data_IF_460241785513
#
_entry.id   IF_460241785513
#
_cell.length_a   1.000
_cell.length_b   1.000
_cell.length_c   1.000
_cell.angle_alpha   90.00
_cell.angle_beta   90.00
_cell.angle_gamma   90.00
#
_symmetry.space_group_name_H-M   'P 1'
#
loop_
_entity.id
_entity.type
_entity.pdbx_description
1 polymer ?
#
# COMPACT_ATOMS: atom_id res chain seq x y z
N UNK A 1 18.16 -8.85 31.51
CA UNK A 1 18.29 -7.99 29.63
C UNK A 1 19.74 -8.48 28.93
N UNK A 2 19.66 -9.06 27.45
CA UNK A 2 20.71 -9.27 27.39
C UNK A 2 20.83 -7.98 25.74
N UNK A 3 21.74 -7.38 25.55
CA UNK A 3 21.94 -6.58 24.58
C UNK A 3 22.06 -7.26 23.57
N UNK A 4 20.89 -6.25 22.47
CA UNK A 4 20.48 -6.84 21.32
C UNK A 4 22.20 -7.38 20.16
N UNK A 5 21.64 -8.51 19.68
CA UNK A 5 22.85 -8.88 19.07
C UNK A 5 23.30 -8.63 17.46
N UNK A 6 24.10 -7.74 17.34
CA UNK A 6 24.57 -6.24 16.32
C UNK A 6 23.37 -5.20 16.14
N UNK A 7 24.43 -4.31 17.13
CA UNK A 7 23.89 -2.89 16.19
C UNK A 7 24.89 -2.51 14.96
N UNK A 8 24.33 -3.28 13.98
CA UNK A 8 24.50 -2.69 12.57
C UNK A 8 23.90 -0.98 12.78
N UNK A 9 23.95 0.26 13.16
CA UNK A 9 23.76 1.32 12.91
C UNK A 9 23.21 1.64 11.70
N UNK A 10 22.48 1.62 11.03
CA UNK A 10 21.63 2.13 9.68
C UNK A 10 21.77 3.47 9.95
N UNK A 11 22.76 4.30 9.43
CA UNK A 11 22.68 5.46 9.96
C UNK A 11 21.26 6.47 9.62
N UNK A 12 20.79 7.53 9.82
CA UNK A 12 19.86 7.94 9.85
C UNK A 12 19.22 8.50 8.28
N UNK A 13 20.60 8.21 7.56
CA UNK A 13 20.00 8.43 5.85
C UNK A 13 20.52 7.46 5.31
N UNK A 14 20.34 6.01 5.70
CA UNK A 14 20.54 5.06 5.03
C UNK A 14 19.00 4.45 4.51
N UNK A 15 19.42 4.46 3.16
CA UNK A 15 18.62 3.92 2.26
C UNK A 15 18.08 2.55 2.44
N UNK A 16 18.95 1.41 3.41
CA UNK A 16 18.99 0.30 3.49
C UNK A 16 18.13 0.09 4.89
N UNK A 17 18.15 1.34 5.73
CA UNK A 17 17.25 1.33 6.92
C UNK A 17 15.72 0.50 6.90
N UNK A 18 15.63 -0.14 8.02
CA UNK A 18 14.28 -0.75 8.27
C UNK A 18 13.25 0.16 7.90
N UNK A 19 12.45 -0.21 6.87
CA UNK A 19 11.41 0.40 6.60
C UNK A 19 10.07 0.36 7.42
N UNK A 20 9.77 1.30 8.44
CA UNK A 20 8.89 1.97 9.49
C UNK A 20 7.52 1.97 8.91
N UNK A 21 6.74 1.78 9.56
CA UNK A 21 5.27 1.61 9.59
C UNK A 21 4.81 3.44 9.90
N UNK A 22 3.74 3.64 9.37
CA UNK A 22 3.41 5.29 9.71
C UNK A 22 3.05 5.77 8.27
N UNK A 23 2.64 7.14 8.06
CA UNK A 23 1.85 7.48 7.71
C UNK A 23 2.48 8.95 6.89
N UNK A 24 2.61 8.26 5.70
CA UNK A 24 3.37 9.62 5.08
C UNK A 24 2.82 10.24 3.84
N UNK A 25 3.28 11.51 3.29
CA UNK A 25 3.03 12.25 2.39
C UNK A 25 3.80 11.54 1.26
N UNK A 26 3.11 11.40 -0.47
CA UNK A 26 4.02 10.43 -0.93
C UNK A 26 2.97 11.02 -2.76
N UNK A 27 3.69 10.70 -3.76
CA UNK A 27 3.10 10.54 -5.17
C UNK A 27 2.81 9.62 -5.68
N UNK A 28 1.58 9.35 -6.54
CA UNK A 28 1.51 7.76 -7.13
C UNK A 28 2.80 8.02 -8.81
N UNK A 29 3.99 7.26 -8.60
CA UNK A 29 4.75 6.76 -9.20
C UNK A 29 4.66 6.17 -10.59
N UNK A 30 3.62 5.21 -10.40
CA UNK A 30 3.41 4.00 -11.07
C UNK A 30 1.59 3.68 -11.01
N UNK A 31 1.42 3.09 -12.46
CA UNK A 31 0.47 2.06 -12.07
C UNK A 31 0.24 0.58 -12.88
N UNK A 32 0.38 -0.34 -12.36
CA UNK A 32 0.41 -1.72 -12.72
C UNK A 32 -1.32 -2.41 -12.67
N UNK A 33 -1.69 -3.08 -13.78
CA UNK A 33 -2.65 -3.55 -13.71
C UNK A 33 -2.73 -5.00 -14.51
N UNK A 34 -3.66 -6.25 -13.80
CA UNK A 34 -3.77 -7.53 -14.32
C UNK A 34 -5.40 -7.27 -14.15
N UNK A 35 -5.79 -7.99 -15.96
CA UNK A 35 -6.93 -8.44 -15.98
C UNK A 35 -7.68 -9.69 -15.77
N UNK A 36 -8.58 -10.22 -15.36
CA UNK A 36 -8.97 -11.73 -14.94
C UNK A 36 -9.95 -11.90 -15.56
N UNK A 37 -10.84 -12.84 -15.45
CA UNK A 37 -11.82 -13.26 -16.02
C UNK A 37 -13.20 -12.63 -15.62
N UNK A 38 -14.11 -12.69 -16.61
CA UNK A 38 -15.16 -11.19 -16.37
C UNK A 38 -14.62 -9.70 -16.46
N UNK A 39 -13.61 -9.60 -17.33
CA UNK A 39 -13.35 -7.97 -17.07
C UNK A 39 -13.02 -7.54 -15.81
N UNK A 40 -12.99 -7.97 -14.62
CA UNK A 40 -12.31 -7.84 -13.17
C UNK A 40 -10.79 -7.21 -13.57
N UNK A 41 -10.56 -6.83 -13.10
CA UNK A 41 -9.20 -6.34 -13.14
C UNK A 41 -8.47 -6.01 -11.61
N UNK A 42 -7.43 -5.83 -11.46
CA UNK A 42 -6.51 -5.32 -10.24
C UNK A 42 -5.17 -4.48 -10.82
N UNK A 43 -5.64 -3.36 -9.65
CA UNK A 43 -5.28 -1.93 -10.07
C UNK A 43 -3.90 -2.32 -8.73
N UNK A 44 -2.47 -2.19 -9.08
CA UNK A 44 -1.27 -2.09 -8.58
C UNK A 44 -0.98 -0.43 -8.41
N UNK A 45 -0.87 0.70 -7.22
CA UNK A 45 -0.27 1.55 -7.49
C UNK A 45 1.25 1.57 -6.62
N UNK A 46 1.94 2.07 -7.35
CA UNK A 46 2.99 2.04 -6.86
C UNK A 46 3.37 3.83 -6.79
N UNK A 47 4.27 4.33 -5.44
CA UNK A 47 4.27 5.45 -4.15
C UNK A 47 5.70 5.48 -4.26
N UNK A 48 5.99 6.91 -3.85
CA UNK A 48 7.32 7.70 -3.98
C UNK A 48 6.92 8.64 -2.92
N UNK A 49 7.62 8.33 -1.57
CA UNK A 49 7.73 9.29 -0.13
C UNK A 49 8.41 10.99 -0.65
N UNK A 50 7.20 11.72 -0.58
CA UNK A 50 7.52 12.80 -0.87
C UNK A 50 8.59 13.54 0.34
N UNK A 51 9.22 14.33 -0.04
CA UNK A 51 10.10 15.38 0.88
C UNK A 51 9.62 15.62 2.25
N UNK A 52 8.20 16.12 2.35
CA UNK A 52 7.52 16.56 3.22
C UNK A 52 7.60 15.98 4.54
N UNK A 53 7.92 14.37 4.31
CA UNK A 53 7.94 13.44 4.94
C UNK A 53 9.16 13.51 6.16
N UNK A 54 10.18 14.15 6.07
CA UNK A 54 11.17 14.47 6.60
C UNK A 54 11.22 14.95 8.29
N UNK A 55 10.06 15.63 7.96
CA UNK A 55 9.25 16.10 9.36
C UNK A 55 8.71 15.35 9.97
N UNK A 56 8.25 13.77 10.15
CA UNK A 56 7.29 13.30 10.11
C UNK A 56 8.23 12.72 11.42
N UNK A 57 7.81 12.71 12.64
CA UNK A 57 8.87 11.62 13.49
C UNK A 57 7.64 9.75 13.69
N UNK A 58 9.08 8.89 13.38
CA UNK A 58 8.47 7.72 13.65
C UNK A 58 9.31 6.94 14.07
N UNK A 59 8.56 5.72 15.01
CA UNK A 59 9.14 5.04 16.17
C UNK A 59 10.34 4.42 15.60
N UNK A 60 11.42 4.36 16.69
CA UNK A 60 12.85 4.29 16.58
C UNK A 60 12.80 2.01 16.63
N UNK A 61 13.38 1.54 15.40
CA UNK A 61 13.11 0.18 15.26
C UNK A 61 15.18 -0.06 15.50
N UNK A 62 15.47 -1.22 16.20
CA UNK A 62 16.48 -2.14 15.69
C UNK A 62 16.37 -3.59 15.20
N UNK A 63 17.22 -4.40 14.57
CA UNK A 63 17.27 -5.66 14.25
C UNK A 63 17.05 -6.66 15.63
N UNK A 64 16.26 -7.23 15.58
CA UNK A 64 16.13 -8.45 16.64
C UNK A 64 15.73 -9.84 16.63
N UNK A 65 16.72 -10.35 16.22
CA UNK A 65 16.50 -11.98 15.73
C UNK A 65 15.26 -12.92 16.34
N UNK A 66 15.38 -12.16 17.63
CA UNK A 66 14.05 -12.77 18.68
C UNK A 66 12.94 -12.10 18.51
N UNK A 67 12.57 -11.73 17.70
CA UNK A 67 11.02 -10.50 17.84
C UNK A 67 10.44 -11.26 17.19
N UNK A 68 9.02 -10.73 17.16
CA UNK A 68 7.82 -11.25 16.16
C UNK A 68 7.78 -11.04 14.81
N UNK A 69 8.64 -9.72 14.63
CA UNK A 69 8.81 -8.55 13.57
C UNK A 69 10.75 -8.58 13.26
N UNK A 70 10.92 -9.36 13.71
CA UNK A 70 12.81 -8.98 13.82
C UNK A 70 13.21 -7.70 14.19
N UNK A 71 12.14 -7.07 14.98
CA UNK A 71 12.50 -5.70 14.90
C UNK A 71 11.97 -5.62 16.46
N UNK A 72 13.06 -4.57 17.37
CA UNK A 72 12.56 -4.44 18.73
C UNK A 72 12.61 -2.78 19.09
N UNK A 73 11.77 -2.42 19.18
CA UNK A 73 11.82 -0.57 19.58
C UNK A 73 12.59 -0.52 20.45
N UNK A 74 13.37 0.78 19.91
CA UNK A 74 14.41 1.36 21.19
C UNK A 74 13.58 1.98 21.90
N UNK A 75 13.98 2.02 23.16
CA UNK A 75 13.63 2.63 24.41
C UNK A 75 15.08 4.09 25.04
N UNK A 76 14.29 4.88 25.82
CA UNK A 76 14.85 5.83 26.21
C UNK A 76 15.30 5.33 27.99
N UNK A 77 16.14 6.12 28.15
CA UNK A 77 16.48 5.72 30.22
C UNK A 77 15.03 5.67 30.98
N UNK A 78 14.10 6.15 30.81
CA UNK A 78 13.15 5.94 31.35
C UNK A 78 11.41 5.28 31.10
N UNK A 79 12.28 4.44 29.52
CA UNK A 79 11.76 3.54 29.22
C UNK A 79 10.26 3.62 28.33
N UNK A 80 10.63 5.17 27.38
CA UNK A 80 9.42 5.43 26.81
C UNK A 80 10.10 5.12 25.55
N UNK A 81 9.57 4.97 24.04
CA UNK A 81 9.80 4.65 22.71
C UNK A 81 10.42 5.90 21.99
N UNK A 82 11.50 5.86 21.85
CA UNK A 82 12.63 6.97 21.01
C UNK A 82 12.05 7.13 19.66
N UNK A 83 11.73 8.21 19.28
CA UNK A 83 10.85 8.59 18.07
C UNK A 83 11.93 8.94 17.39
N UNK A 84 12.26 8.70 15.96
CA UNK A 84 13.43 9.49 14.92
C UNK A 84 12.48 10.58 13.76
N UNK A 85 13.69 11.19 13.13
CA UNK A 85 12.93 11.81 11.62
C UNK A 85 12.67 10.55 10.75
N UNK A 86 11.53 10.87 10.03
CA UNK A 86 11.56 9.60 8.68
C UNK A 86 12.21 10.50 7.60
N UNK A 87 13.33 10.76 8.02
CA UNK A 87 14.44 11.05 6.28
C UNK A 87 14.44 9.95 5.87
N UNK A 88 14.99 8.98 6.06
CA UNK A 88 15.21 7.12 5.23
C UNK A 88 14.14 6.95 4.49
N UNK A 89 13.00 7.43 4.81
CA UNK A 89 11.56 6.97 4.19
C UNK A 89 11.42 7.89 3.28
N UNK A 90 12.03 9.19 2.75
CA UNK A 90 11.75 10.11 1.64
C UNK A 90 12.48 9.77 0.49
N UNK A 91 11.87 9.39 -0.78
CA UNK A 91 12.20 8.62 -1.97
C UNK A 91 12.02 7.34 -1.64
N UNK A 92 11.64 6.95 -1.08
CA UNK A 92 11.46 5.09 -1.12
C UNK A 92 10.29 5.01 -2.35
N UNK A 93 10.42 3.75 -2.52
CA UNK A 93 9.46 3.06 -3.59
C UNK A 93 8.74 2.16 -2.50
N UNK A 94 7.34 2.39 -2.77
CA UNK A 94 6.34 1.57 -1.94
C UNK A 94 5.22 0.87 -3.31
N UNK A 95 5.44 -0.27 -3.02
CA UNK A 95 4.37 -1.00 -3.28
C UNK A 95 2.87 -1.32 -2.78
N UNK A 96 1.63 -0.99 -3.29
CA UNK A 96 0.74 -1.49 -2.65
C UNK A 96 -0.08 -2.48 -2.74
N UNK A 97 -0.96 -3.05 -2.09
CA UNK A 97 -1.47 -4.46 -1.82
C UNK A 97 -2.74 -5.06 -2.86
N UNK A 98 -2.64 -3.82 -4.36
CA UNK A 98 -3.93 -3.74 -5.17
C UNK A 98 -4.84 -3.34 -4.76
N UNK A 99 -5.85 -3.02 -5.61
CA UNK A 99 -7.03 -2.89 -5.55
C UNK A 99 -8.15 -3.50 -6.77
N UNK A 100 -9.11 -4.51 -5.98
CA UNK A 100 -10.06 -4.92 -7.32
C UNK A 100 -10.80 -3.87 -8.15
N UNK A 101 -11.26 -4.10 -9.17
CA UNK A 101 -11.93 -3.33 -9.43
C UNK A 101 -13.39 -4.79 -10.47
N UNK A 102 -14.55 -4.44 -10.19
CA UNK A 102 -15.53 -5.57 -11.20
C UNK A 102 -16.22 -4.76 -11.66
N UNK A 103 -15.80 -4.81 -12.86
CA UNK A 103 -16.71 -4.38 -14.35
C UNK A 103 -18.07 -4.80 -14.29
N UNK A 104 -18.84 -5.93 -13.74
CA UNK A 104 -19.94 -6.31 -13.44
C UNK A 104 -20.86 -5.11 -12.32
N UNK A 105 -20.17 -4.65 -11.62
CA UNK A 105 -20.62 -4.16 -10.74
C UNK A 105 -20.03 -2.32 -10.57
N UNK A 106 -19.71 -1.69 -11.64
CA UNK A 106 -19.11 -0.75 -12.18
C UNK A 106 -20.48 0.88 -11.38
N UNK A 107 -21.65 0.01 -11.38
CA UNK A 107 -22.98 1.05 -10.82
C UNK A 107 -23.25 0.60 -9.39
N UNK A 108 -22.14 -0.06 -8.87
CA UNK A 108 -22.60 -0.84 -7.56
C UNK A 108 -21.34 -0.61 -6.16
N UNK A 109 -21.61 0.60 -5.50
CA UNK A 109 -20.53 1.23 -4.59
C UNK A 109 -20.11 0.16 -3.95
N UNK A 110 -20.68 -0.66 -2.90
CA UNK A 110 -21.20 -1.56 -2.15
C UNK A 110 -19.77 -2.92 -2.99
N UNK A 111 -20.10 -3.27 -3.94
CA UNK A 111 -19.43 -4.00 -4.29
C UNK A 111 -17.82 -3.54 -4.90
N UNK A 112 -18.02 -2.47 -5.32
CA UNK A 112 -16.57 -1.87 -5.80
C UNK A 112 -15.66 -0.59 -4.07
N UNK A 113 -16.82 -0.68 -3.35
CA UNK A 113 -16.30 0.47 -1.98
C UNK A 113 -14.94 0.40 -2.12
N UNK A 114 -13.86 -0.02 -2.26
CA UNK A 114 -12.34 -0.11 -1.45
C UNK A 114 -11.96 0.43 -3.06
N UNK A 115 -12.27 -0.07 -4.04
CA UNK A 115 -11.73 0.78 -5.12
C UNK A 115 -12.29 1.82 -5.42
N UNK A 116 -13.82 2.35 -4.98
CA UNK A 116 -13.92 4.01 -5.57
C UNK A 116 -13.48 5.08 -3.78
N UNK A 117 -13.68 4.45 -3.14
CA UNK A 117 -12.86 4.97 -1.54
C UNK A 117 -11.76 5.51 -2.00
N UNK A 118 -10.96 4.73 -2.31
CA UNK A 118 -9.28 4.93 -3.05
C UNK A 118 -9.32 5.93 -3.81
N UNK A 119 -10.31 5.88 -5.05
CA UNK A 119 -10.34 6.64 -6.16
C UNK A 119 -10.69 7.86 -5.43
N UNK A 120 -11.50 8.66 -4.68
CA UNK A 120 -11.81 9.42 -4.38
C UNK A 120 -10.82 9.95 -3.72
N UNK A 121 -10.19 9.49 -2.65
CA UNK A 121 -9.14 9.87 -1.69
C UNK A 121 -7.69 10.35 -2.84
N UNK A 122 -7.83 10.23 -3.96
CA UNK A 122 -7.06 10.41 -5.05
C UNK A 122 -7.53 11.65 -5.92
N UNK A 123 -8.87 11.93 -5.69
CA UNK A 123 -9.36 12.85 -6.06
C UNK A 123 -9.50 12.77 -7.88
N UNK A 124 -9.88 11.82 -7.99
CA UNK A 124 -10.06 10.77 -9.15
C UNK A 124 -11.93 10.93 -9.39
N UNK A 125 -12.30 11.99 -10.04
CA UNK A 125 -13.90 11.86 -10.30
C UNK A 125 -14.74 11.18 -11.29
N UNK A 126 -15.60 10.17 -10.66
CA UNK A 126 -15.98 9.71 -11.82
C UNK A 126 -17.69 10.70 -12.24
N UNK A 127 -17.98 9.72 -13.70
CA UNK A 127 -19.07 10.52 -14.33
C UNK A 127 -20.61 10.19 -13.84
N UNK A 128 -21.54 10.74 -13.03
CA UNK A 128 -22.83 10.12 -12.47
C UNK A 128 -23.27 9.93 -13.73
N UNK A 129 -24.58 8.56 -13.31
CA UNK A 129 -25.52 8.63 -14.55
C UNK A 129 -26.73 7.81 -13.44
N UNK A 130 -27.61 8.67 -14.04
CA UNK A 130 -28.98 8.36 -13.95
C UNK A 130 -29.80 6.68 -14.32
N UNK A 131 -29.93 5.81 -13.22
CA UNK A 131 -30.34 4.67 -12.90
C UNK A 131 -31.80 4.74 -12.77
N UNK A 132 -32.82 3.78 -13.49
CA UNK A 132 -33.83 3.50 -13.11
C UNK A 132 -35.22 3.72 -13.96
N UNK A 133 -36.24 3.60 -13.69
CA UNK A 133 -37.33 3.70 -15.02
C UNK A 133 -37.88 4.37 -14.18
N UNK A 134 -38.82 5.93 -14.99
CA UNK A 134 -39.92 6.05 -14.42
C UNK A 134 -39.67 7.36 -13.20
N UNK A 135 -40.36 7.16 -11.81
CA UNK A 135 -40.45 8.22 -10.79
C UNK A 135 -39.04 7.28 -9.89
N UNK A 136 -38.69 6.16 -10.19
CA UNK A 136 -37.28 5.92 -9.36
C UNK A 136 -36.18 5.75 -9.83
N UNK A 137 -35.70 6.62 -10.57
CA UNK A 137 -34.53 7.54 -10.93
C UNK A 137 -33.71 7.85 -9.90
N UNK A 138 -32.16 7.19 -9.76
CA UNK A 138 -31.58 7.32 -8.91
C UNK A 138 -29.92 7.53 -9.37
N UNK A 139 -29.36 8.91 -8.89
CA UNK A 139 -28.03 9.10 -9.56
C UNK A 139 -27.09 8.28 -8.77
N UNK A 140 -26.42 7.84 -9.90
CA UNK A 140 -25.22 6.91 -9.03
C UNK A 140 -23.68 7.47 -9.97
N UNK A 141 -22.94 7.33 -9.35
CA UNK A 141 -21.63 7.28 -9.97
C UNK A 141 -21.19 6.27 -10.56
N UNK A 142 -20.73 6.37 -11.66
CA UNK A 142 -20.84 5.24 -12.88
C UNK A 142 -18.95 4.98 -12.29
N UNK A 143 -18.28 3.95 -11.97
CA UNK A 143 -16.86 3.84 -12.02
C UNK A 143 -16.52 3.17 -13.23
N UNK A 144 -15.28 3.48 -13.59
CA UNK A 144 -14.50 3.33 -14.69
C UNK A 144 -13.35 3.14 -14.29
N UNK A 145 -12.89 1.97 -15.32
CA UNK A 145 -11.17 1.73 -15.19
C UNK A 145 -10.51 3.13 -15.08
N UNK A 146 -9.31 2.84 -14.20
CA UNK A 146 -8.84 4.27 -14.27
C UNK A 146 -7.26 4.06 -15.11
N UNK A 147 -6.73 4.65 -16.02
CA UNK A 147 -5.43 4.59 -16.88
C UNK A 147 -4.07 5.50 -15.89
N UNK A 148 -3.01 5.19 -16.26
CA UNK A 148 -2.05 6.13 -15.44
C UNK A 148 -1.96 7.46 -15.59
N UNK A 149 -2.31 7.89 -16.56
CA UNK A 149 -2.63 9.52 -16.63
C UNK A 149 -3.69 9.77 -16.01
N UNK A 150 -4.30 9.22 -15.13
CA UNK A 150 -5.83 9.94 -14.18
C UNK A 150 -4.99 10.06 -13.16
N UNK A 151 -3.89 8.96 -12.55
CA UNK A 151 -3.51 9.04 -11.33
C UNK A 151 -1.65 9.34 -11.14
N UNK A 152 -0.86 9.00 -12.17
CA UNK A 152 0.17 9.45 -12.19
C UNK A 152 0.78 10.90 -12.14
N UNK A 153 1.72 10.92 -10.90
CA UNK A 153 1.77 12.43 -10.01
C UNK A 153 0.89 12.94 -9.01
N UNK A 154 -0.28 12.45 -9.08
CA UNK A 154 -1.08 13.00 -8.03
C UNK A 154 -0.64 12.72 -6.45
N UNK A 155 -0.93 13.94 -5.57
CA UNK A 155 -0.55 13.71 -4.35
C UNK A 155 -1.40 12.91 -3.62
N UNK A 156 -0.65 11.73 -2.54
CA UNK A 156 -1.88 11.43 -1.56
C UNK A 156 -0.94 11.21 -0.36
N UNK A 157 -1.51 11.25 1.01
CA UNK A 157 -1.33 10.27 2.13
C UNK A 157 -1.65 9.04 2.12
N UNK A 158 -0.32 8.20 2.26
CA UNK A 158 -0.08 6.50 2.47
C UNK A 158 -0.25 6.24 3.79
N UNK A 159 -0.92 5.18 4.41
CA UNK A 159 -1.00 4.38 5.55
C UNK A 159 -0.12 3.44 5.00
N UNK A 160 1.41 3.12 5.44
CA UNK A 160 2.08 2.05 5.21
C UNK A 160 2.35 1.01 6.39
N UNK A 161 1.89 -0.34 6.37
CA UNK A 161 2.12 -0.78 7.49
C UNK A 161 2.18 -2.25 7.38
N UNK A 162 2.06 -3.59 7.81
CA UNK A 162 2.48 -4.75 8.05
C UNK A 162 0.47 -5.20 7.37
N UNK A 163 1.00 -6.02 6.23
CA UNK A 163 -0.01 -6.97 5.97
C UNK A 163 -0.04 -8.40 6.18
N UNK A 164 -1.20 -9.07 6.23
CA UNK A 164 -1.46 -10.54 6.64
C UNK A 164 -1.52 -11.01 5.32
N UNK A 165 -0.74 -11.92 4.96
CA UNK A 165 -1.10 -12.39 3.49
C UNK A 165 -1.45 -14.31 4.04
N UNK A 166 -2.47 -14.90 3.34
CA UNK A 166 -2.16 -16.30 3.43
C UNK A 166 -0.97 -17.46 2.99
N UNK A 167 -0.47 -18.07 3.34
CA UNK A 167 0.75 -18.52 3.00
C UNK A 167 0.00 -20.13 1.99
N UNK A 168 0.72 -19.54 0.66
CA UNK A 168 0.00 -20.88 -0.38
C UNK A 168 1.63 -21.44 -1.04
N UNK A 169 1.21 -22.59 -0.77
CA UNK A 169 2.66 -23.51 -1.47
C UNK A 169 2.10 -24.46 -2.49
N UNK A 170 2.64 -24.36 -3.42
CA UNK A 170 2.28 -25.24 -4.61
C UNK A 170 2.07 -26.82 -4.25
N UNK A 171 1.18 -27.33 -4.19
CA UNK A 171 0.59 -28.92 -3.93
C UNK A 171 1.67 -29.73 -5.83
N UNK A 172 2.75 -30.59 -5.19
CA UNK A 172 3.59 -31.56 -6.02
C UNK A 172 2.44 -32.53 -6.68
N UNK A 173 1.38 -32.95 -6.45
CA UNK A 173 0.73 -33.85 -6.77
C UNK A 173 -0.19 -33.01 -7.66
N UNK A 174 -0.88 -31.86 -7.56
CA UNK A 174 -2.09 -31.37 -8.46
C UNK A 174 -1.23 -30.25 -9.11
N UNK A 175 -0.36 -29.87 -8.89
CA UNK A 175 0.42 -28.37 -9.72
C UNK A 175 -0.72 -27.28 -9.30
N UNK A 176 -1.27 -27.56 -8.18
CA UNK A 176 -2.13 -26.39 -7.96
C UNK A 176 -1.64 -25.67 -6.74
N UNK A 177 -1.91 -24.34 -6.65
CA UNK A 177 -1.49 -23.54 -5.32
C UNK A 177 -2.62 -23.96 -4.37
N UNK A 178 -2.31 -24.18 -3.21
CA UNK A 178 -3.35 -24.27 -2.07
C UNK A 178 -2.30 -23.57 -0.75
N UNK A 179 -3.34 -23.25 0.01
CA UNK A 179 -3.47 -22.86 1.69
C UNK A 179 -2.62 -23.53 2.40
N UNK A 180 -1.59 -22.64 2.88
CA UNK A 180 -0.66 -23.86 4.15
C UNK A 180 -1.10 -23.71 5.24
N UNK A 181 -1.14 -25.01 6.21
CA UNK A 181 -2.19 -24.93 7.36
C UNK A 181 -0.81 -25.77 8.38
N UNK A 182 -1.00 -25.67 9.85
CA UNK A 182 -0.43 -26.05 10.46
C UNK A 182 -0.37 -27.48 10.85
N UNK A 183 -0.06 -27.79 12.14
CA UNK A 183 -0.14 -28.72 12.81
C UNK A 183 -1.63 -29.29 13.10
N UNK A 184 -2.22 -27.89 13.68
CA UNK A 184 -3.61 -27.66 14.16
C UNK A 184 -4.55 -27.56 13.06
N UNK A 185 -4.32 -27.71 11.74
CA UNK A 185 -5.00 -27.17 10.96
C UNK A 185 -5.68 -25.19 10.48
N UNK A 186 -5.20 -24.68 11.10
CA UNK A 186 -5.02 -23.21 11.16
C UNK A 186 -4.30 -22.30 10.24
N UNK A 187 -4.85 -22.16 9.17
CA UNK A 187 -4.41 -21.26 8.24
C UNK A 187 -2.78 -20.72 8.76
N UNK A 188 -2.23 -20.94 7.52
CA UNK A 188 -0.41 -20.14 8.18
C UNK A 188 -0.79 -18.64 7.52
N UNK A 189 -0.40 -17.61 7.82
CA UNK A 189 -0.06 -16.44 7.18
C UNK A 189 1.39 -15.82 7.03
N UNK A 190 1.73 -15.13 6.26
CA UNK A 190 2.82 -14.17 6.07
C UNK A 190 2.59 -13.20 6.32
N UNK A 191 3.94 -11.83 6.64
CA UNK A 191 3.57 -10.59 7.07
C UNK A 191 4.49 -9.84 6.04
N UNK A 192 3.80 -9.24 5.26
CA UNK A 192 4.85 -7.51 4.34
C UNK A 192 4.76 -6.51 4.74
N UNK A 193 5.09 -6.12 4.65
CA UNK A 193 4.78 -4.10 4.16
C UNK A 193 4.54 -4.02 3.38
N UNK A 194 3.63 -3.23 3.25
CA UNK A 194 2.52 -2.80 1.98
C UNK A 194 2.29 -1.09 2.43
N UNK A 195 1.70 -0.60 1.18
CA UNK A 195 0.61 0.65 1.21
C UNK A 195 -0.56 -0.11 1.52
N UNK A 196 -1.35 0.10 2.71
CA UNK A 196 -2.71 -0.28 3.27
C UNK A 196 -3.45 0.60 2.43
N UNK A 197 -3.13 2.07 2.80
CA UNK A 197 -4.65 3.15 2.23
C UNK A 197 -3.95 4.53 1.89
N UNK A 198 -5.08 4.77 1.46
CA UNK A 198 -4.94 6.54 0.37
C UNK A 198 -5.63 7.51 1.00
N UNK A 199 -5.10 8.16 1.47
CA UNK A 199 -5.91 9.59 2.45
C UNK A 199 -5.44 10.38 1.13
N UNK A 200 -6.21 11.68 1.07
CA UNK A 200 -6.52 12.86 0.45
C UNK A 200 -4.86 13.37 0.96
N UNK A 201 -4.35 14.35 0.34
CA UNK A 201 -2.90 15.44 0.75
C UNK A 201 -3.91 16.58 0.42
N UNK A 202 -4.33 17.51 0.67
CA UNK A 202 -4.68 18.25 0.28
C UNK A 202 -3.60 19.91 0.77
N UNK A 203 -2.35 19.73 0.97
CA UNK A 203 -1.10 20.56 0.56
C UNK A 203 -0.33 19.63 -0.14
N UNK A 204 -0.55 18.72 -0.61
CA UNK A 204 0.32 18.04 -1.84
C UNK A 204 0.10 18.83 -3.46
N UNK A 205 1.02 19.17 -4.08
CA UNK A 205 1.31 19.72 -5.22
C UNK A 205 1.52 17.96 -6.36
N UNK A 206 0.88 17.83 -7.73
CA UNK A 206 1.19 17.35 -8.37
C UNK A 206 2.52 17.20 -9.03
N UNK A 207 3.00 16.56 -9.52
CA UNK A 207 4.16 16.51 -9.55
C UNK A 207 4.71 15.72 -11.06
N UNK A 208 5.16 16.22 -11.97
CA UNK A 208 5.02 15.79 -13.73
C UNK A 208 6.15 14.48 -13.62
N UNK A 209 5.77 13.19 -13.72
CA UNK A 209 6.90 11.84 -13.73
C UNK A 209 7.12 12.31 -15.46
N UNK A 210 7.92 12.07 -15.32
CA UNK A 210 8.92 11.72 -16.52
C UNK A 210 8.39 10.89 -17.31
N UNK A 211 7.60 10.09 -18.59
CA UNK A 211 7.52 9.05 -19.12
C UNK A 211 8.73 8.56 -19.51
N UNK A 212 9.24 7.48 -19.08
CA UNK A 212 10.47 6.87 -19.48
C UNK A 212 11.38 5.96 -18.30
N UNK A 213 10.59 5.05 -17.19
CA UNK A 213 11.07 4.29 -16.24
C UNK A 213 10.17 2.90 -16.85
N UNK A 214 9.33 3.10 -17.63
CA UNK A 214 8.57 1.45 -17.76
C UNK A 214 9.25 0.65 -18.64
N UNK A 215 10.52 0.19 -18.41
CA UNK A 215 11.04 -0.57 -18.99
C UNK A 215 12.44 -1.41 -18.77
N UNK A 216 11.80 -2.12 -17.01
CA UNK A 216 12.60 -3.14 -16.51
C UNK A 216 11.84 -4.62 -16.85
N UNK A 217 12.25 -5.23 -17.91
CA UNK A 217 11.01 -6.53 -18.15
C UNK A 217 11.77 -7.36 -16.99
N UNK A 218 10.85 -7.90 -16.14
CA UNK A 218 10.77 -9.36 -15.26
C UNK A 218 10.67 -11.29 -15.80
#
# INVERSE_FOLDING_TARGET
MREPTQEVPFGDDDKRAMRVEGSYPAHIIGLTSREFAGGNEVFNLKVRVADEAETIKVPKYIYDADSERYRAPVLDDDGNQVFIPAKFMVGQELDDNGTWFYEDAKLDWQTNEKYADRMNSLGVEFPEKEVGKGKNKVVKQLLQKIDADDVLGLPCFIEYGWMKYPKKAKNEDSGEWEKVKDEDGKQVYGETLKVLNYLPWPKGEKIEIAEGDEDAPF
#
